data_IF_814470874309
#
_entry.id   IF_814470874309
#
_cell.length_a   1.000
_cell.length_b   1.000
_cell.length_c   1.000
_cell.angle_alpha   90.00
_cell.angle_beta   90.00
_cell.angle_gamma   90.00
#
_symmetry.space_group_name_H-M   'P 1'
#
loop_
_entity.id
_entity.type
_entity.pdbx_description
1 polymer ?
#
# COMPACT_ATOMS: atom_id res chain seq x y z
N UNK A 1 1.82 18.64 31.54
CA UNK A 1 0.99 16.90 30.71
C UNK A 1 0.91 16.12 31.87
N UNK A 2 0.02 15.97 32.70
CA UNK A 2 -0.83 14.82 33.77
C UNK A 2 -0.22 13.42 32.64
N UNK A 3 0.46 13.03 33.38
CA UNK A 3 1.08 10.85 32.64
C UNK A 3 -0.80 10.50 32.66
N UNK A 4 -1.02 10.18 31.53
CA UNK A 4 -2.41 9.09 31.62
C UNK A 4 -1.76 7.98 31.86
N UNK A 5 -2.13 6.88 32.43
CA UNK A 5 -1.89 5.54 32.87
C UNK A 5 -3.19 4.68 31.75
N UNK A 6 -2.30 4.54 30.54
CA UNK A 6 -2.74 4.02 29.73
C UNK A 6 -2.38 2.74 29.30
N UNK A 7 -3.85 1.95 30.25
CA UNK A 7 -3.70 0.26 30.03
C UNK A 7 -4.07 -0.25 29.14
N UNK A 8 -3.34 -0.74 28.06
CA UNK A 8 -3.80 -1.32 26.69
C UNK A 8 -4.27 -2.85 27.28
N UNK A 9 -5.47 -3.23 27.06
CA UNK A 9 -6.05 -5.00 27.22
C UNK A 9 -5.89 -4.99 25.60
N UNK A 10 -4.37 -5.58 25.46
CA UNK A 10 -4.74 -6.43 23.96
C UNK A 10 -5.21 -7.86 23.66
N UNK A 11 -6.29 -8.32 23.20
CA UNK A 11 -7.14 -9.32 22.85
C UNK A 11 -5.80 -10.14 22.26
N UNK A 12 -5.93 -11.70 22.62
CA UNK A 12 -6.01 -12.63 21.49
C UNK A 12 -7.31 -13.05 20.99
N UNK A 13 -7.41 -13.70 20.42
CA UNK A 13 -8.63 -14.01 19.33
C UNK A 13 -10.43 -14.70 20.63
N UNK A 14 -9.85 -15.32 21.36
CA UNK A 14 -10.70 -15.19 22.90
C UNK A 14 -10.37 -13.99 23.28
N UNK A 15 -11.62 -13.10 23.13
CA UNK A 15 -12.17 -12.65 23.77
C UNK A 15 -11.36 -11.82 25.36
N UNK A 16 -11.52 -10.71 24.98
CA UNK A 16 -11.75 -10.04 27.02
C UNK A 16 -12.53 -10.29 27.80
N UNK A 17 -12.66 -11.17 28.29
CA UNK A 17 -13.97 -11.41 28.53
C UNK A 17 -14.23 -9.88 29.86
N UNK A 18 -15.45 -9.73 29.64
CA UNK A 18 -16.09 -7.96 30.53
C UNK A 18 -15.70 -8.38 32.50
N UNK A 19 -15.47 -9.44 32.46
CA UNK A 19 -15.00 -9.73 33.96
C UNK A 19 -13.87 -9.47 34.18
N UNK A 20 -12.33 -9.80 33.27
CA UNK A 20 -11.08 -9.36 33.32
C UNK A 20 -10.87 -7.70 33.86
N UNK A 21 -11.58 -7.04 32.93
CA UNK A 21 -11.51 -5.38 32.90
C UNK A 21 -12.10 -5.03 33.82
N UNK A 22 -13.62 -5.80 34.97
CA UNK A 22 -13.96 -5.50 35.84
C UNK A 22 -12.79 -5.50 36.97
N UNK A 23 -12.35 -6.54 36.65
CA UNK A 23 -11.24 -6.99 37.90
C UNK A 23 -10.00 -5.85 37.74
N UNK A 24 -9.71 -5.53 37.30
CA UNK A 24 -8.66 -4.71 36.84
C UNK A 24 -8.74 -3.20 36.76
N UNK A 25 -9.94 -2.58 36.44
CA UNK A 25 -10.90 -1.66 36.44
C UNK A 25 -12.07 -1.61 37.59
N UNK A 26 -12.20 -1.78 38.64
CA UNK A 26 -13.43 -2.04 39.42
C UNK A 26 -14.74 -0.96 39.31
N UNK A 27 -13.81 0.40 39.21
CA UNK A 27 -14.45 1.70 39.20
C UNK A 27 -15.50 1.91 37.75
N UNK A 28 -14.81 0.98 36.69
CA UNK A 28 -15.04 1.30 34.99
C UNK A 28 -13.28 2.07 34.58
N UNK A 29 -13.93 1.78 32.62
CA UNK A 29 -12.93 2.83 31.95
C UNK A 29 -13.28 4.21 31.53
N UNK A 30 -12.27 4.92 31.79
CA UNK A 30 -12.74 6.35 31.58
C UNK A 30 -12.93 6.66 29.89
N UNK A 31 -12.11 5.22 28.88
CA UNK A 31 -13.10 5.47 27.49
C UNK A 31 -12.70 3.80 27.29
N UNK A 32 -13.28 3.70 26.08
CA UNK A 32 -13.75 2.35 25.58
C UNK A 32 -13.34 2.33 23.82
N UNK A 33 -12.26 1.82 23.10
CA UNK A 33 -11.95 1.68 21.90
C UNK A 33 -12.56 0.45 20.93
N UNK A 34 -14.03 0.43 20.35
CA UNK A 34 -14.11 -0.67 20.17
C UNK A 34 -13.83 -0.62 18.36
N UNK A 35 -13.24 -1.19 18.13
CA UNK A 35 -12.55 -1.71 16.80
C UNK A 35 -13.52 -3.15 15.96
N UNK A 36 -14.87 -3.73 17.13
CA UNK A 36 -14.83 -5.40 16.36
C UNK A 36 -16.16 -5.18 16.32
N UNK A 37 -17.10 -4.24 17.47
CA UNK A 37 -18.39 -4.89 17.29
C UNK A 37 -18.95 -4.18 15.71
N UNK A 38 -19.94 -4.99 15.32
CA UNK A 38 -20.49 -5.19 14.19
C UNK A 38 -22.08 -4.81 14.31
N UNK A 39 -22.18 -4.61 15.45
CA UNK A 39 -23.55 -4.20 15.55
C UNK A 39 -23.66 -3.39 17.20
N UNK A 40 -25.39 -2.76 17.13
CA UNK A 40 -24.78 -1.77 18.39
C UNK A 40 -25.39 -2.59 19.55
N UNK A 41 -25.70 -3.36 19.38
CA UNK A 41 -25.91 -4.85 20.88
C UNK A 41 -24.49 -5.17 21.57
N UNK A 42 -23.75 -5.61 20.61
CA UNK A 42 -22.71 -6.11 20.49
C UNK A 42 -21.65 -4.71 21.44
N UNK A 43 -21.62 -3.43 21.01
CA UNK A 43 -20.96 -2.15 21.30
C UNK A 43 -21.53 -1.81 22.17
N UNK A 44 -22.78 -2.27 23.09
CA UNK A 44 -23.79 -1.59 23.96
C UNK A 44 -23.10 -2.62 25.04
N UNK A 45 -23.14 -3.74 25.18
CA UNK A 45 -22.34 -4.90 25.67
C UNK A 45 -21.04 -4.62 26.55
N UNK A 46 -19.86 -4.09 25.44
CA UNK A 46 -19.15 -3.61 25.74
C UNK A 46 -19.12 -2.17 26.50
N UNK A 47 -19.79 -1.10 26.43
CA UNK A 47 -19.81 0.19 26.76
C UNK A 47 -20.25 0.20 28.17
N UNK A 48 -20.56 -0.94 28.92
CA UNK A 48 -21.25 -1.38 30.04
C UNK A 48 -19.86 -1.46 31.17
N UNK A 49 -18.80 -1.46 30.31
CA UNK A 49 -17.52 -1.42 31.52
C UNK A 49 -17.45 0.72 31.44
N UNK A 50 -17.97 0.74 30.37
CA UNK A 50 -16.99 2.90 30.69
C UNK A 50 -18.12 3.14 31.91
N UNK A 51 -17.81 4.23 32.89
CA UNK A 51 -18.11 4.26 34.03
C UNK A 51 -19.01 5.57 33.38
N UNK A 52 -19.74 6.38 34.09
CA UNK A 52 -21.06 7.60 34.16
C UNK A 52 -19.55 8.75 33.66
N UNK A 53 -19.84 9.47 32.71
CA UNK A 53 -19.01 10.42 32.27
C UNK A 53 -17.71 10.08 31.08
N UNK A 54 -17.52 8.63 31.43
CA UNK A 54 -16.98 8.57 30.16
C UNK A 54 -17.17 8.31 28.83
N UNK A 55 -16.27 7.51 27.60
CA UNK A 55 -16.27 7.53 26.42
C UNK A 55 -16.17 6.67 25.60
N UNK A 56 -17.41 6.20 24.55
CA UNK A 56 -16.96 4.38 24.24
C UNK A 56 -17.00 4.92 22.45
N UNK A 57 -16.41 4.83 21.82
CA UNK A 57 -15.58 4.97 20.74
C UNK A 57 -15.82 3.92 19.66
N UNK A 58 -16.42 3.72 18.38
CA UNK A 58 -15.96 2.89 17.45
C UNK A 58 -16.19 3.45 15.82
N UNK A 59 -15.33 2.92 15.19
CA UNK A 59 -14.75 2.94 13.83
C UNK A 59 -15.84 2.46 12.72
N UNK A 60 -16.66 1.60 13.49
CA UNK A 60 -18.04 1.00 12.81
C UNK A 60 -19.44 1.29 12.54
N UNK A 61 -19.25 2.59 12.87
CA UNK A 61 -20.70 3.56 13.27
C UNK A 61 -21.91 2.98 13.61
N UNK A 62 -21.91 2.27 14.89
CA UNK A 62 -22.64 1.89 15.61
C UNK A 62 -23.21 2.40 16.96
N UNK A 63 -22.82 3.59 16.74
CA UNK A 63 -22.61 4.08 18.63
C UNK A 63 -24.01 5.10 18.83
N UNK A 64 -25.01 5.53 16.96
CA UNK A 64 -25.62 5.90 16.83
C UNK A 64 -26.91 5.62 17.58
N UNK A 65 -27.04 3.81 17.20
CA UNK A 65 -28.12 3.24 17.59
C UNK A 65 -28.07 2.26 19.26
N UNK A 66 -26.85 2.63 19.52
CA UNK A 66 -26.48 1.87 21.03
C UNK A 66 -27.74 2.30 21.64
N UNK A 67 -27.87 1.49 22.71
CA UNK A 67 -28.00 1.91 24.29
C UNK A 67 -27.32 2.31 25.00
N UNK A 68 -27.00 3.10 25.36
CA UNK A 68 -25.55 3.28 26.42
C UNK A 68 -25.85 3.20 27.55
N UNK A 69 -25.35 3.20 28.71
CA UNK A 69 -25.06 3.33 29.96
C UNK A 69 -25.10 5.08 30.63
N UNK A 70 -26.33 5.44 31.14
CA UNK A 70 -25.99 7.04 31.76
C UNK A 70 -24.96 7.27 31.75
N UNK A 71 -25.00 8.34 31.19
CA UNK A 71 -23.99 8.94 31.46
C UNK A 71 -22.70 8.46 30.47
N UNK A 72 -22.57 7.88 29.53
CA UNK A 72 -21.46 7.60 28.14
C UNK A 72 -21.93 8.24 27.33
N UNK A 73 -21.02 8.72 26.84
CA UNK A 73 -20.96 9.49 25.45
C UNK A 73 -20.62 8.29 24.34
N UNK A 74 -21.64 8.49 23.43
CA UNK A 74 -20.98 7.53 22.00
C UNK A 74 -20.86 8.32 21.03
N UNK A 75 -19.20 7.44 20.47
CA UNK A 75 -18.61 8.20 19.23
C UNK A 75 -18.31 7.81 17.97
N UNK A 76 -18.95 8.18 17.23
CA UNK A 76 -18.62 7.07 15.85
C UNK A 76 -17.54 8.19 15.30
N UNK A 77 -16.65 7.39 15.02
CA UNK A 77 -15.05 8.17 15.03
C UNK A 77 -15.20 8.10 13.48
N UNK A 78 -14.92 9.22 12.89
CA UNK A 78 -14.97 9.79 11.08
C UNK A 78 -13.10 9.63 11.37
N UNK A 79 -12.29 9.03 10.43
CA UNK A 79 -11.04 9.64 10.38
C UNK A 79 -11.35 10.51 9.11
N UNK A 80 -10.37 11.55 9.29
CA UNK A 80 -10.36 12.75 9.05
C UNK A 80 -8.77 13.13 8.32
N UNK A 81 -8.32 12.49 7.40
CA UNK A 81 -7.05 12.70 7.51
C UNK A 81 -6.64 14.11 6.82
N UNK A 82 -5.38 14.61 7.27
CA UNK A 82 -5.21 15.91 6.69
C UNK A 82 -3.12 16.04 6.98
N UNK A 83 -3.18 17.08 5.79
CA UNK A 83 -1.74 16.94 6.26
C UNK A 83 -0.64 17.21 6.97
N UNK A 84 -0.77 18.35 7.94
CA UNK A 84 -0.85 18.66 9.25
C UNK A 84 -0.77 17.18 10.42
N UNK A 85 -1.77 16.80 9.93
CA UNK A 85 -1.89 15.37 11.06
C UNK A 85 -0.94 14.29 10.77
N UNK A 86 -1.00 13.96 9.55
CA UNK A 86 0.41 13.00 8.39
C UNK A 86 1.42 13.60 9.18
N UNK A 87 2.03 15.05 9.24
CA UNK A 87 3.09 15.06 9.71
C UNK A 87 3.27 14.97 11.28
N UNK A 88 2.35 15.07 12.32
CA UNK A 88 2.27 14.96 13.25
C UNK A 88 2.69 13.38 13.56
N UNK A 89 1.93 12.84 12.98
CA UNK A 89 2.41 10.57 12.76
C UNK A 89 3.72 10.18 12.26
N UNK A 90 3.73 11.26 10.93
CA UNK A 90 5.58 11.13 10.22
C UNK A 90 6.58 11.25 11.49
N UNK A 91 6.44 12.90 12.12
CA UNK A 91 7.37 12.93 13.12
C UNK A 91 7.69 11.54 14.07
N UNK A 92 6.16 11.59 14.89
CA UNK A 92 5.81 10.38 16.04
C UNK A 92 6.34 9.06 15.22
N UNK A 93 6.34 8.73 14.24
CA UNK A 93 7.01 7.52 13.83
C UNK A 93 8.76 7.38 13.94
N UNK A 94 9.33 8.73 13.63
CA UNK A 94 10.46 8.94 13.42
C UNK A 94 11.17 9.23 14.30
N UNK A 95 10.58 9.25 15.10
CA UNK A 95 11.08 9.59 16.90
C UNK A 95 10.76 8.12 17.68
N UNK A 96 9.95 7.37 17.00
CA UNK A 96 9.74 5.73 17.83
C UNK A 96 8.86 5.93 18.83
N UNK A 97 8.05 7.34 18.98
CA UNK A 97 6.86 7.25 20.29
C UNK A 97 5.60 6.57 19.15
N UNK A 98 5.63 6.45 17.82
CA UNK A 98 4.92 5.40 17.36
C UNK A 98 5.12 4.50 16.53
N UNK A 99 4.73 2.93 16.88
CA UNK A 99 5.56 1.98 16.11
C UNK A 99 4.14 1.13 15.63
N UNK A 100 4.43 1.17 14.35
CA UNK A 100 3.48 0.78 13.14
C UNK A 100 4.20 -0.63 13.22
N UNK A 101 3.72 -1.97 13.51
CA UNK A 101 3.96 -3.25 13.05
C UNK A 101 3.75 -3.70 11.64
N UNK A 102 4.76 -4.10 11.09
CA UNK A 102 4.78 -4.69 9.99
C UNK A 102 4.64 -6.08 9.97
N UNK A 103 3.14 -6.69 9.43
CA UNK A 103 2.96 -7.96 9.58
C UNK A 103 3.55 -8.83 8.90
N UNK A 104 3.82 -8.40 7.38
CA UNK A 104 4.01 -8.96 6.15
C UNK A 104 4.52 -8.28 5.13
N UNK A 105 5.25 -8.42 4.40
CA UNK A 105 5.40 -7.88 3.10
C UNK A 105 5.43 -8.43 1.75
N UNK A 106 4.30 -7.77 1.02
CA UNK A 106 3.77 -8.89 -0.29
C UNK A 106 4.41 -8.18 -1.63
N UNK A 107 4.97 -8.55 -2.42
CA UNK A 107 4.64 -7.96 -3.91
C UNK A 107 3.25 -7.55 -4.37
N UNK A 108 3.15 -6.86 -5.15
CA UNK A 108 1.71 -5.99 -5.47
C UNK A 108 0.95 -7.37 -6.54
N UNK A 109 1.65 -7.94 -7.00
CA UNK A 109 1.14 -9.43 -7.80
C UNK A 109 0.15 -10.22 -6.56
N UNK A 110 0.44 -10.20 -5.69
CA UNK A 110 -0.09 -11.13 -4.77
C UNK A 110 -0.86 -10.46 -3.62
N UNK A 111 -1.40 -8.73 -4.40
CA UNK A 111 -2.26 -8.22 -3.36
C UNK A 111 -3.69 -8.59 -3.48
N UNK A 112 -4.21 -9.23 -5.00
CA UNK A 112 -5.51 -10.06 -4.69
C UNK A 112 -5.72 -11.05 -3.43
N UNK A 113 -4.51 -12.08 -2.76
CA UNK A 113 -4.97 -13.01 -1.76
C UNK A 113 -4.47 -12.22 -0.37
N UNK A 114 -3.42 -11.04 -0.89
CA UNK A 114 -3.70 -10.30 0.71
C UNK A 114 -4.54 -9.44 0.69
N UNK A 115 -5.64 -9.14 0.41
CA UNK A 115 -7.29 -8.75 0.75
C UNK A 115 -7.43 -9.13 0.87
N UNK A 116 -7.70 -10.65 0.46
CA UNK A 116 -8.21 -11.89 0.80
C UNK A 116 -8.22 -11.95 2.29
N UNK A 117 -6.98 -12.55 2.92
CA UNK A 117 -6.45 -12.77 3.82
C UNK A 117 -7.12 -11.92 4.93
N UNK A 118 -6.56 -10.79 4.70
CA UNK A 118 -7.28 -9.39 5.72
C UNK A 118 -8.69 -9.67 5.87
N UNK A 119 -9.68 -9.64 5.00
CA UNK A 119 -10.63 -10.01 5.24
C UNK A 119 -10.73 -11.04 5.83
N UNK A 120 -10.51 -11.97 5.68
CA UNK A 120 -10.89 -13.18 6.88
C UNK A 120 -10.47 -12.87 8.04
N UNK A 121 -9.20 -11.78 8.45
CA UNK A 121 -9.30 -11.55 9.84
C UNK A 121 -7.92 -12.18 9.88
N UNK A 122 -7.56 -11.71 11.56
CA UNK A 122 -5.93 -12.51 12.13
C UNK A 122 -5.05 -11.93 11.71
N UNK A 123 -4.95 -10.70 10.85
CA UNK A 123 -3.41 -10.28 10.42
C UNK A 123 -3.03 -9.16 12.04
N UNK A 124 -1.87 -9.19 12.39
CA UNK A 124 -1.51 -8.98 13.54
C UNK A 124 -0.38 -7.49 13.57
N UNK A 125 -1.20 -6.39 12.32
CA UNK A 125 -0.21 -5.42 11.93
C UNK A 125 -0.99 -4.93 10.79
N UNK A 126 0.14 -4.16 9.84
CA UNK A 126 -0.28 -3.63 8.48
C UNK A 126 0.24 -4.77 7.43
N UNK A 127 -0.50 -5.18 6.68
CA UNK A 127 0.42 -5.71 5.21
C UNK A 127 0.51 -4.59 4.60
N UNK A 128 2.04 -4.49 4.15
CA UNK A 128 2.95 -4.04 2.92
C UNK A 128 3.12 -4.17 1.62
N UNK A 129 2.43 -3.57 0.68
CA UNK A 129 2.71 -4.11 -0.29
C UNK A 129 3.75 -3.28 -1.31
N UNK A 130 4.75 -3.98 -1.95
CA UNK A 130 5.74 -3.47 -2.33
C UNK A 130 5.63 -3.20 -3.57
N UNK A 131 5.49 -1.95 -4.13
CA UNK A 131 6.08 -1.63 -5.73
C UNK A 131 7.52 -1.55 -6.04
N UNK A 132 8.04 -2.86 -6.49
CA UNK A 132 9.57 -2.86 -6.83
C UNK A 132 8.84 -1.80 -8.15
N UNK A 133 9.69 -0.76 -8.06
CA UNK A 133 10.01 0.35 -9.58
C UNK A 133 11.50 -0.15 -10.06
N UNK A 134 11.39 -1.31 -10.66
CA UNK A 134 12.62 -2.21 -11.19
C UNK A 134 12.64 -3.69 -11.55
N UNK A 135 12.03 -4.01 -12.51
CA UNK A 135 12.16 -4.89 -13.46
C UNK A 135 10.80 -4.97 -14.64
N UNK A 136 11.14 -4.32 -15.42
CA UNK A 136 9.60 -4.53 -16.84
C UNK A 136 9.99 -5.93 -16.58
N UNK A 137 8.78 -6.86 -16.77
CA UNK A 137 8.67 -7.51 -17.38
C UNK A 137 8.62 -8.05 -19.02
N UNK A 138 8.60 -8.86 -19.34
CA UNK A 138 8.82 -9.16 -20.87
C UNK A 138 7.68 -9.01 -21.33
N UNK A 139 6.04 -8.95 -20.77
CA UNK A 139 5.34 -8.49 -21.57
C UNK A 139 5.50 -6.90 -22.13
N UNK A 140 5.47 -6.13 -20.76
CA UNK A 140 5.75 -4.57 -20.58
C UNK A 140 6.36 -4.45 -21.24
N UNK A 141 7.82 -5.07 -22.00
CA UNK A 141 9.39 -4.50 -22.53
C UNK A 141 8.24 -5.18 -23.75
N UNK A 142 8.07 -5.83 -24.39
CA UNK A 142 7.01 -6.56 -25.57
C UNK A 142 5.87 -5.49 -25.94
N UNK A 143 4.82 -4.40 -25.07
CA UNK A 143 4.57 -3.99 -25.02
C UNK A 143 5.09 -2.13 -25.72
N UNK A 144 5.80 -2.12 -24.98
CA UNK A 144 6.75 -0.49 -25.43
C UNK A 144 7.59 -0.70 -26.99
N UNK A 145 8.11 -2.07 -27.02
CA UNK A 145 8.45 -1.90 -28.27
C UNK A 145 7.17 -2.08 -29.99
N UNK A 146 6.02 -2.82 -28.94
CA UNK A 146 4.96 -2.62 -30.33
C UNK A 146 4.33 -0.86 -30.23
N UNK A 147 4.65 -0.10 -29.62
CA UNK A 147 4.09 1.20 -29.37
C UNK A 147 5.71 1.95 -30.10
N UNK A 148 6.85 1.97 -29.86
CA UNK A 148 8.08 2.49 -30.10
C UNK A 148 7.67 2.45 -31.87
N UNK A 149 7.72 1.12 -32.75
CA UNK A 149 7.13 0.84 -33.29
C UNK A 149 6.43 0.80 -34.20
N UNK A 150 5.38 0.89 -33.45
CA UNK A 150 4.24 1.98 -35.01
C UNK A 150 4.40 3.46 -34.78
N UNK A 151 4.66 3.83 -33.68
CA UNK A 151 5.39 5.32 -34.13
C UNK A 151 6.72 5.27 -34.75
N UNK A 152 7.24 5.08 -35.50
CA UNK A 152 8.73 4.43 -36.37
C UNK A 152 8.02 4.70 -37.29
N UNK A 153 6.79 3.62 -37.71
CA UNK A 153 5.87 3.60 -38.58
C UNK A 153 5.49 4.50 -39.28
N UNK A 154 4.35 4.90 -38.56
CA UNK A 154 4.13 6.06 -38.47
C UNK A 154 4.65 7.53 -39.19
N UNK A 155 6.18 7.82 -38.61
CA UNK A 155 7.48 8.84 -39.16
C UNK A 155 7.74 8.08 -40.39
N UNK A 156 7.61 6.90 -40.67
CA UNK A 156 8.37 6.44 -41.89
C UNK A 156 7.07 6.98 -42.76
N UNK A 157 6.25 6.66 -42.80
CA UNK A 157 5.09 7.20 -43.54
C UNK A 157 4.65 8.69 -43.76
N UNK A 158 5.10 9.14 -42.77
CA UNK A 158 4.38 10.99 -43.35
C UNK A 158 6.32 11.01 -43.76
N UNK A 159 7.06 10.68 -43.95
CA UNK A 159 8.59 10.68 -44.68
C UNK A 159 8.16 10.33 -46.63
N UNK A 160 7.18 9.56 -46.63
CA UNK A 160 6.89 9.04 -48.10
C UNK A 160 6.39 10.50 -48.84
N UNK A 161 5.77 11.62 -48.33
CA UNK A 161 5.04 12.96 -48.91
C UNK A 161 6.35 13.84 -49.51
N UNK A 162 5.74 14.38 -50.59
CA UNK A 162 6.55 15.32 -51.21
C UNK A 162 8.11 16.48 -50.74
N UNK A 163 7.99 16.28 -49.56
CA UNK A 163 8.86 17.11 -48.37
C UNK A 163 9.77 16.39 -47.69
N UNK A 164 9.78 15.26 -47.40
CA UNK A 164 10.46 14.17 -46.56
C UNK A 164 10.20 14.51 -45.00
N UNK A 165 11.36 14.03 -44.34
CA UNK A 165 11.33 14.41 -42.88
C UNK A 165 11.61 15.50 -42.37
N UNK A 166 11.66 16.46 -41.35
CA UNK A 166 11.93 17.71 -40.79
C UNK A 166 13.21 17.36 -39.85
N UNK A 167 13.64 18.26 -39.49
CA UNK A 167 15.07 17.81 -38.42
C UNK A 167 14.29 17.86 -36.80
N UNK A 168 12.86 17.66 -36.50
CA UNK A 168 12.93 17.22 -35.13
C UNK A 168 11.96 15.87 -35.06
N UNK A 169 11.95 15.68 -36.77
CA UNK A 169 11.27 13.98 -37.28
C UNK A 169 12.10 13.23 -37.30
N UNK A 170 13.01 13.62 -37.75
CA UNK A 170 14.46 12.82 -38.40
C UNK A 170 15.24 12.85 -37.11
N UNK A 171 15.46 13.86 -35.86
CA UNK A 171 15.48 13.69 -34.34
C UNK A 171 15.07 12.59 -33.53
N UNK A 172 13.47 12.28 -33.45
CA UNK A 172 12.67 11.45 -33.55
C UNK A 172 13.09 10.02 -33.57
N UNK A 173 12.85 9.86 -34.82
CA UNK A 173 13.43 8.60 -35.51
C UNK A 173 14.82 7.75 -35.08
N UNK A 174 15.70 8.50 -34.60
CA UNK A 174 17.17 8.57 -33.85
C UNK A 174 16.99 7.89 -33.03
N UNK A 175 16.18 8.92 -31.97
CA UNK A 175 15.57 8.31 -30.36
C UNK A 175 14.96 7.24 -30.50
N UNK A 176 13.73 6.61 -31.22
CA UNK A 176 12.99 5.37 -31.65
C UNK A 176 13.75 4.16 -32.05
N UNK A 177 14.53 4.81 -32.56
CA UNK A 177 15.98 3.40 -32.78
C UNK A 177 16.26 3.13 -32.05
N UNK A 178 17.03 4.10 -30.79
CA UNK A 178 18.04 3.91 -29.91
C UNK A 178 17.34 3.12 -28.91
N UNK A 179 16.12 3.42 -28.44
CA UNK A 179 14.91 2.83 -27.45
C UNK A 179 14.76 1.24 -27.97
N UNK A 180 14.27 1.18 -29.22
CA UNK A 180 13.88 0.10 -29.74
C UNK A 180 15.38 -0.80 -29.53
N UNK A 181 16.32 -0.63 -29.85
CA UNK A 181 17.52 -1.60 -29.12
C UNK A 181 17.71 -1.71 -28.07
N UNK A 182 18.22 -0.53 -27.19
CA UNK A 182 17.84 -0.66 -25.24
C UNK A 182 16.70 -1.88 -25.04
N UNK A 183 15.72 -2.00 -25.60
CA UNK A 183 14.75 -2.77 -25.16
C UNK A 183 15.05 -4.12 -25.94
N UNK A 184 15.28 -4.38 -26.84
CA UNK A 184 15.36 -5.76 -27.15
C UNK A 184 17.00 -6.20 -26.56
N UNK A 185 17.93 -5.42 -25.78
CA UNK A 185 19.46 -5.69 -25.78
C UNK A 185 18.53 -6.32 -24.28
N UNK A 186 17.36 -5.64 -23.88
CA UNK A 186 17.30 -5.88 -22.02
C UNK A 186 16.45 -7.36 -22.12
N UNK A 187 15.26 -7.88 -23.68
CA UNK A 187 14.67 -9.15 -23.66
C UNK A 187 16.07 -9.64 -23.55
N UNK A 188 17.22 -9.70 -24.48
CA UNK A 188 18.01 -10.23 -24.50
C UNK A 188 19.24 -10.68 -23.21
N UNK A 189 19.49 -10.07 -22.77
CA UNK A 189 20.03 -10.17 -21.31
C UNK A 189 19.01 -10.95 -20.69
N UNK A 190 17.73 -10.40 -19.97
CA UNK A 190 16.60 -11.74 -19.20
C UNK A 190 16.78 -12.91 -19.81
N UNK A 191 16.86 -13.05 -20.89
CA UNK A 191 16.63 -14.50 -21.80
C UNK A 191 18.30 -15.39 -21.27
N UNK A 192 19.21 -14.72 -21.52
CA UNK A 192 20.71 -15.49 -21.21
C UNK A 192 20.66 -15.26 -19.72
N UNK A 193 20.24 -14.45 -18.72
CA UNK A 193 20.19 -14.90 -16.93
C UNK A 193 19.09 -16.24 -17.01
N UNK A 194 18.29 -15.97 -17.35
CA UNK A 194 17.09 -16.92 -17.53
C UNK A 194 17.71 -18.56 -17.67
N UNK A 195 18.59 -18.51 -18.96
CA UNK A 195 19.00 -19.75 -19.84
C UNK A 195 20.44 -20.21 -18.52
N UNK A 196 21.26 -19.46 -18.06
CA UNK A 196 22.03 -19.87 -16.75
C UNK A 196 21.61 -19.68 -15.31
N UNK A 197 19.72 -20.14 -15.15
CA UNK A 197 19.55 -19.58 -13.85
C UNK A 197 19.51 -18.87 -12.99
N UNK A 198 20.03 -17.43 -13.61
CA UNK A 198 19.99 -16.47 -12.73
C UNK A 198 18.97 -15.89 -12.85
N UNK A 199 18.40 -15.05 -12.00
CA UNK A 199 17.46 -14.19 -11.94
C UNK A 199 17.39 -13.13 -12.93
N UNK A 200 16.43 -13.21 -13.76
CA UNK A 200 16.31 -12.38 -14.90
C UNK A 200 16.15 -10.67 -14.56
N UNK A 201 14.96 -10.59 -13.25
CA UNK A 201 14.92 -9.36 -12.95
C UNK A 201 16.12 -8.61 -12.60
N UNK A 202 17.31 -8.93 -12.51
CA UNK A 202 18.37 -8.01 -12.09
C UNK A 202 19.17 -7.71 -13.48
N UNK A 203 18.53 -7.50 -14.96
CA UNK A 203 19.05 -7.23 -16.35
C UNK A 203 18.37 -5.74 -16.16
N UNK A 204 19.26 -4.91 -16.38
CA UNK A 204 18.96 -3.37 -16.05
C UNK A 204 19.05 -2.75 -17.55
N UNK A 205 18.53 -1.85 -18.02
CA UNK A 205 18.30 -1.35 -19.35
C UNK A 205 20.05 -0.35 -19.44
N UNK A 206 20.70 -0.80 -20.66
CA UNK A 206 21.78 0.15 -20.50
C UNK A 206 22.14 1.06 -21.31
N UNK A 207 22.99 2.33 -21.43
CA UNK A 207 23.15 3.51 -22.14
C UNK A 207 23.09 3.55 -23.11
N UNK A 208 22.72 3.99 -24.17
CA UNK A 208 22.58 3.57 -25.82
C UNK A 208 23.84 3.26 -26.84
N UNK A 209 24.77 4.34 -26.09
CA UNK A 209 26.60 3.81 -26.56
C UNK A 209 26.87 2.65 -25.96
N UNK A 210 26.61 1.62 -25.31
CA UNK A 210 27.15 0.49 -25.31
C UNK A 210 26.42 -0.76 -26.24
N UNK A 211 25.32 0.05 -26.60
CA UNK A 211 24.49 -1.28 -27.25
C UNK A 211 25.23 -1.63 -28.43
N UNK A 212 26.11 -0.33 -28.90
CA UNK A 212 26.28 -0.53 -30.65
C UNK A 212 27.50 -1.06 -30.87
N UNK A 213 28.19 -1.60 -29.75
CA UNK A 213 29.64 -2.27 -29.51
C UNK A 213 29.16 -4.15 -29.97
N UNK A 214 28.26 -3.89 -29.98
CA UNK A 214 27.73 -5.46 -30.64
C UNK A 214 27.00 -6.31 -31.70
N UNK A 215 27.14 -5.38 -32.43
CA UNK A 215 26.45 -5.15 -33.79
C UNK A 215 27.23 -5.38 -35.12
N UNK A 216 28.66 -4.91 -34.59
CA UNK A 216 29.72 -4.75 -35.66
C UNK A 216 30.72 -5.97 -35.84
#
# INVERSE_FOLDING_TARGET
MRAVAVRVFKAEPELIQPSAVRDACPDGVDALVDLVSADASSFTAKASLVHAGGRALTTRGVAGEARLPAGVEGIDVQQHPSAALLDVLAAAAADGSVTVPVDAELPLDKAPDALAQSRAGGARGRTVRTLRAGAMDNDQILGSISDLVDEERALRARSSDEHGLDPDQRARLRDLEVQLDQCWDLLRRRRAKAEFGEDPDTARVQPADEVEGYLS
#
